data_IF_971913790836
#
_entry.id   IF_971913790836
#
_cell.length_a   1.000
_cell.length_b   1.000
_cell.length_c   1.000
_cell.angle_alpha   90.00
_cell.angle_beta   90.00
_cell.angle_gamma   90.00
#
_symmetry.space_group_name_H-M   'P 1'
#
loop_
_entity.id
_entity.type
_entity.pdbx_description
1 polymer ?
#
# COMPACT_ATOMS: atom_id res chain seq x y z
N UNK A 1 31.14 2.40 -6.04
CA UNK A 1 31.21 1.40 -4.75
C UNK A 1 29.53 -0.26 -5.42
N UNK A 2 29.81 -1.41 -5.22
CA UNK A 2 29.00 -2.19 -5.69
C UNK A 2 27.66 -1.87 -5.89
N UNK A 3 26.49 -2.28 -6.72
CA UNK A 3 25.62 -1.78 -7.09
C UNK A 3 24.58 -3.74 -6.42
N UNK A 4 23.42 -3.10 -5.51
CA UNK A 4 22.44 -4.09 -4.97
C UNK A 4 21.85 -5.44 -5.98
N UNK A 5 23.07 -5.75 -6.65
CA UNK A 5 22.00 -6.83 -7.36
C UNK A 5 22.70 -7.91 -6.68
N UNK A 6 22.70 -8.28 -5.28
CA UNK A 6 23.07 -9.51 -4.70
C UNK A 6 22.06 -9.85 -3.46
N UNK A 7 21.05 -8.92 -3.10
CA UNK A 7 20.00 -9.52 -2.70
C UNK A 7 18.85 -10.29 -3.39
N UNK A 8 19.01 -10.34 -4.64
CA UNK A 8 18.13 -11.33 -5.69
C UNK A 8 18.68 -12.76 -5.74
N UNK A 9 19.83 -13.03 -4.94
CA UNK A 9 20.47 -14.27 -5.93
C UNK A 9 20.52 -15.64 -4.66
N UNK A 10 19.93 -14.75 -3.41
CA UNK A 10 20.37 -16.51 -2.75
C UNK A 10 19.23 -16.96 -1.90
N UNK A 11 17.71 -16.68 -3.19
CA UNK A 11 16.64 -17.59 -2.78
C UNK A 11 16.75 -19.05 -3.08
N UNK A 12 17.71 -19.71 -4.19
CA UNK A 12 17.51 -20.88 -5.88
C UNK A 12 18.68 -21.21 -5.06
N UNK A 13 18.37 -22.28 -4.41
CA UNK A 13 18.46 -23.97 -4.12
C UNK A 13 18.36 -24.26 -2.82
N UNK A 14 17.27 -24.69 -2.82
CA UNK A 14 16.30 -25.87 -2.12
C UNK A 14 15.17 -25.98 -1.37
N UNK A 15 14.25 -25.48 -2.57
CA UNK A 15 12.95 -25.87 -2.65
C UNK A 15 12.65 -27.23 -3.68
N UNK A 16 12.86 -28.83 -2.50
CA UNK A 16 12.16 -29.53 -3.38
C UNK A 16 10.82 -29.76 -3.85
N UNK A 17 10.75 -29.45 -5.35
CA UNK A 17 9.40 -29.82 -5.94
C UNK A 17 8.55 -30.89 -5.27
N UNK A 18 7.60 -30.43 -4.53
CA UNK A 18 6.44 -30.87 -3.93
C UNK A 18 5.32 -30.49 -5.29
N UNK A 19 4.55 -31.58 -5.63
CA UNK A 19 3.86 -31.58 -6.72
C UNK A 19 2.68 -30.67 -6.48
N UNK A 20 1.92 -29.61 -7.36
CA UNK A 20 1.21 -28.73 -6.93
C UNK A 20 -0.54 -29.40 -7.64
N UNK A 21 -0.27 -30.52 -7.37
CA UNK A 21 -1.36 -31.47 -8.01
C UNK A 21 -2.66 -31.41 -7.83
N UNK A 22 -3.23 -31.05 -6.63
CA UNK A 22 -4.40 -31.47 -5.63
C UNK A 22 -4.88 -29.60 -5.41
N UNK A 23 -4.15 -29.01 -5.19
CA UNK A 23 -4.62 -27.18 -4.85
C UNK A 23 -4.71 -26.52 -6.15
N UNK A 24 -4.23 -26.63 -7.21
CA UNK A 24 -4.14 -26.16 -8.90
C UNK A 24 -5.72 -26.64 -9.29
N UNK A 25 -5.79 -27.99 -9.08
CA UNK A 25 -7.42 -28.17 -9.89
C UNK A 25 -8.41 -27.91 -9.41
N UNK A 26 -8.69 -28.16 -7.26
CA UNK A 26 -9.34 -27.81 -6.55
C UNK A 26 -9.96 -25.78 -7.24
N UNK A 27 -8.62 -25.36 -7.47
CA UNK A 27 -8.96 -23.64 -7.67
C UNK A 27 -9.61 -23.21 -9.11
N UNK A 28 -9.06 -24.29 -9.91
CA UNK A 28 -9.05 -24.22 -11.75
C UNK A 28 -10.78 -24.73 -11.42
N UNK A 29 -11.48 -25.64 -10.89
CA UNK A 29 -12.77 -25.98 -10.76
C UNK A 29 -13.39 -24.97 -9.99
N UNK A 30 -13.29 -24.32 -8.97
CA UNK A 30 -13.84 -22.96 -8.29
C UNK A 30 -14.15 -21.55 -9.90
N UNK A 31 -12.73 -21.51 -10.05
CA UNK A 31 -12.78 -20.41 -11.13
C UNK A 31 -13.89 -20.66 -12.51
N UNK A 32 -13.59 -22.41 -13.03
CA UNK A 32 -15.23 -22.85 -14.49
C UNK A 32 -16.30 -22.16 -13.42
N UNK A 33 -16.77 -22.43 -12.18
CA UNK A 33 -17.61 -22.01 -11.24
C UNK A 33 -18.39 -20.96 -11.05
N UNK A 34 -17.17 -19.86 -10.94
CA UNK A 34 -17.02 -18.42 -11.14
C UNK A 34 -17.83 -18.13 -11.97
N UNK A 35 -17.07 -18.51 -13.46
CA UNK A 35 -17.27 -17.98 -14.73
C UNK A 35 -18.65 -18.36 -15.13
N UNK A 36 -19.12 -19.86 -14.76
CA UNK A 36 -20.69 -19.97 -15.14
C UNK A 36 -21.75 -18.88 -14.50
N UNK A 37 -21.35 -19.08 -13.16
CA UNK A 37 -22.21 -18.08 -12.40
C UNK A 37 -22.36 -16.68 -12.79
N UNK A 38 -21.58 -15.73 -13.31
CA UNK A 38 -21.04 -14.50 -13.64
C UNK A 38 -22.09 -14.30 -15.04
N UNK A 39 -21.71 -15.60 -15.68
CA UNK A 39 -22.65 -15.79 -17.15
C UNK A 39 -23.73 -15.65 -17.17
N UNK A 40 -24.68 -16.58 -16.52
CA UNK A 40 -25.89 -16.80 -15.93
C UNK A 40 -26.35 -15.47 -15.39
N UNK A 41 -25.63 -14.74 -14.96
CA UNK A 41 -26.43 -13.34 -14.18
C UNK A 41 -26.14 -11.82 -15.08
N UNK A 42 -25.30 -11.94 -15.90
CA UNK A 42 -25.03 -11.16 -16.93
C UNK A 42 -26.09 -10.57 -18.21
N UNK A 43 -26.22 -12.08 -18.25
CA UNK A 43 -26.92 -12.01 -19.97
C UNK A 43 -26.42 -11.83 -20.59
N UNK A 44 -25.39 -11.00 -21.12
CA UNK A 44 -24.58 -10.87 -22.13
C UNK A 44 -23.89 -12.47 -22.77
N UNK A 45 -23.89 -12.42 -24.10
CA UNK A 45 -22.81 -13.69 -24.73
C UNK A 45 -21.67 -13.10 -24.61
N UNK A 46 -21.26 -11.93 -24.39
CA UNK A 46 -19.55 -11.59 -24.18
C UNK A 46 -18.85 -12.34 -22.93
N UNK A 47 -19.32 -12.86 -22.32
CA UNK A 47 -18.47 -13.67 -21.43
C UNK A 47 -17.59 -15.22 -21.91
N UNK A 48 -18.03 -15.22 -22.96
CA UNK A 48 -17.45 -15.75 -23.87
C UNK A 48 -16.07 -16.09 -23.94
N UNK A 49 -15.32 -15.95 -22.82
CA UNK A 49 -13.84 -16.10 -22.19
C UNK A 49 -14.15 -16.99 -21.97
N UNK A 50 -13.42 -18.83 -22.21
CA UNK A 50 -13.03 -19.71 -21.26
C UNK A 50 -12.03 -18.96 -20.47
N UNK A 51 -11.98 -19.12 -19.18
CA UNK A 51 -10.94 -18.89 -18.51
C UNK A 51 -9.79 -19.29 -19.35
N UNK A 52 -9.19 -18.67 -19.77
CA UNK A 52 -7.74 -19.50 -20.51
C UNK A 52 -6.34 -19.64 -19.36
N UNK A 53 -6.65 -20.79 -18.72
CA UNK A 53 -5.74 -21.30 -18.49
C UNK A 53 -5.88 -20.65 -16.32
N UNK A 54 -5.79 -21.36 -15.39
CA UNK A 54 -5.11 -20.82 -14.01
C UNK A 54 -4.25 -19.70 -13.95
N UNK A 55 -4.40 -18.73 -13.69
CA UNK A 55 -3.64 -17.35 -13.64
C UNK A 55 -2.69 -17.59 -12.48
N UNK A 56 -1.17 -17.84 -12.83
CA UNK A 56 0.35 -18.74 -11.28
C UNK A 56 0.24 -17.22 -10.69
N UNK A 57 0.47 -17.18 -9.44
CA UNK A 57 1.59 -16.22 -8.67
C UNK A 57 2.35 -15.96 -9.80
N UNK A 58 2.96 -14.60 -9.74
CA UNK A 58 4.43 -14.19 -10.45
C UNK A 58 5.37 -13.87 -9.83
N UNK A 59 6.60 -14.17 -9.65
CA UNK A 59 7.53 -13.46 -8.78
C UNK A 59 8.09 -12.43 -9.65
N UNK A 60 8.29 -11.14 -9.07
CA UNK A 60 8.36 -9.85 -9.61
C UNK A 60 9.90 -9.35 -8.41
N UNK A 61 10.60 -8.13 -9.58
CA UNK A 61 11.73 -8.13 -8.67
C UNK A 61 10.83 -6.95 -8.61
N UNK A 62 11.36 -6.49 -6.52
CA UNK A 62 10.35 -5.11 -6.16
C UNK A 62 11.08 -3.70 -6.10
N UNK A 63 10.92 -2.84 -5.64
CA UNK A 63 10.87 -1.59 -5.89
C UNK A 63 11.62 -0.89 -4.66
N UNK A 64 11.84 0.17 -4.69
CA UNK A 64 12.46 0.45 -3.43
C UNK A 64 13.18 1.83 -3.30
N UNK A 65 13.11 2.72 -2.18
CA UNK A 65 13.44 4.12 -2.31
C UNK A 65 14.40 4.14 -0.34
N UNK A 66 15.15 4.61 -0.54
CA UNK A 66 16.35 4.91 0.53
C UNK A 66 15.10 6.21 1.40
N UNK A 67 15.01 6.25 2.73
CA UNK A 67 14.45 7.24 3.75
C UNK A 67 15.07 7.38 4.79
N UNK A 68 16.32 7.89 4.98
CA UNK A 68 17.11 8.65 5.38
C UNK A 68 17.99 7.56 6.22
N UNK A 69 18.52 6.21 5.17
CA UNK A 69 19.35 4.91 6.00
C UNK A 69 18.70 3.78 6.40
N UNK A 70 17.11 3.97 5.84
CA UNK A 70 16.24 3.02 5.67
C UNK A 70 15.95 2.65 4.73
N UNK A 71 15.78 1.39 3.48
CA UNK A 71 15.31 1.26 2.36
C UNK A 71 13.95 0.56 2.73
N UNK A 72 13.15 1.40 2.30
CA UNK A 72 11.93 0.65 2.16
C UNK A 72 11.58 0.52 1.06
N UNK A 73 10.62 -1.43 0.71
CA UNK A 73 10.66 -2.00 -0.19
C UNK A 73 9.40 -2.39 -0.30
N UNK A 74 9.14 -2.36 -1.75
CA UNK A 74 7.07 -2.22 -2.02
C UNK A 74 7.74 -3.17 -3.51
N UNK A 75 6.35 -3.76 -3.73
CA UNK A 75 5.84 -4.65 -4.69
C UNK A 75 5.68 -3.61 -6.18
N UNK A 76 6.65 -4.01 -6.88
CA UNK A 76 6.54 -3.16 -8.48
C UNK A 76 4.72 -2.41 -8.86
N UNK A 77 4.94 -1.80 -10.00
CA UNK A 77 3.03 -1.90 -10.59
C UNK A 77 2.79 -3.02 -11.42
N UNK A 78 1.38 -3.36 -11.00
CA UNK A 78 0.35 -2.34 -11.04
C UNK A 78 0.21 -2.03 -9.57
N UNK A 79 0.69 -2.37 -8.51
CA UNK A 79 0.94 -1.77 -6.58
C UNK A 79 0.88 -0.69 -6.95
N UNK A 80 -0.03 0.39 -5.77
CA UNK A 80 0.26 1.16 -5.60
C UNK A 80 1.43 1.61 -4.31
N UNK A 81 2.42 1.00 -4.42
CA UNK A 81 4.12 0.73 -3.62
C UNK A 81 4.73 1.97 -4.04
N UNK A 82 4.55 1.96 -4.85
CA UNK A 82 5.23 3.25 -5.70
C UNK A 82 4.49 4.72 -5.55
N UNK A 83 3.47 4.92 -5.01
CA UNK A 83 2.65 5.91 -4.75
C UNK A 83 3.43 6.14 -2.91
N UNK A 84 3.69 5.08 -2.58
CA UNK A 84 3.92 5.00 -0.81
C UNK A 84 5.88 5.37 -0.99
N UNK A 85 6.63 5.27 -1.82
CA UNK A 85 8.13 5.69 -2.40
C UNK A 85 8.03 7.06 -2.75
N UNK A 86 7.82 6.98 -3.68
CA UNK A 86 7.24 8.51 -3.87
C UNK A 86 7.04 9.49 -3.05
N UNK A 87 6.01 9.36 -1.99
CA UNK A 87 5.92 10.14 -1.50
C UNK A 87 6.72 10.29 0.00
N UNK A 88 7.50 9.31 0.08
CA UNK A 88 8.58 9.28 1.25
C UNK A 88 10.08 10.39 0.21
N UNK A 89 9.95 10.07 -0.92
CA UNK A 89 10.83 10.76 -1.48
C UNK A 89 10.15 12.72 -1.40
N UNK A 90 9.00 12.47 -1.46
CA UNK A 90 8.95 13.83 -0.87
C UNK A 90 8.86 14.69 0.32
N UNK A 91 8.85 13.88 0.98
CA UNK A 91 8.89 13.87 2.55
C UNK A 91 10.65 14.29 2.76
N UNK A 92 11.03 13.79 1.91
CA UNK A 92 13.37 13.61 2.21
C UNK A 92 13.48 15.08 2.66
N UNK A 93 12.37 16.15 1.49
CA UNK A 93 13.00 17.53 1.40
C UNK A 93 12.65 18.17 2.58
N UNK A 94 12.00 17.99 3.56
CA UNK A 94 11.72 18.57 4.87
C UNK A 94 12.17 17.37 5.99
N UNK A 95 12.16 19.00 6.81
CA UNK A 95 13.33 18.31 8.56
C UNK A 95 11.40 17.83 9.34
N UNK A 96 11.45 16.62 9.13
CA UNK A 96 10.24 16.50 9.30
C UNK A 96 10.38 16.19 11.02
N UNK A 97 11.85 15.92 11.49
CA UNK A 97 12.15 15.86 12.83
C UNK A 97 12.18 16.64 13.74
N UNK A 98 12.04 18.00 13.30
CA UNK A 98 11.93 19.63 14.18
C UNK A 98 10.73 19.79 14.52
N UNK A 99 9.84 19.00 13.86
CA UNK A 99 8.14 19.71 13.88
C UNK A 99 7.72 18.76 15.05
N UNK A 100 6.27 18.81 15.52
CA UNK A 100 5.72 18.23 16.53
C UNK A 100 5.26 16.82 15.68
N UNK A 101 5.19 15.53 16.14
CA UNK A 101 4.73 14.70 15.15
C UNK A 101 3.32 14.39 15.21
N UNK A 102 2.52 15.22 16.24
CA UNK A 102 1.06 15.00 15.86
C UNK A 102 0.67 16.28 15.76
N UNK A 103 1.66 17.50 15.46
CA UNK A 103 1.35 18.89 15.26
C UNK A 103 0.89 19.09 14.06
N UNK A 104 0.30 20.21 13.63
CA UNK A 104 -0.37 21.08 12.31
C UNK A 104 0.29 20.90 10.99
N UNK A 105 1.53 21.20 11.24
CA UNK A 105 2.92 21.77 10.48
C UNK A 105 3.28 20.28 9.36
N UNK A 106 3.98 18.99 10.11
CA UNK A 106 3.93 18.23 9.97
C UNK A 106 2.73 17.07 9.26
N UNK A 107 1.94 17.57 9.78
CA UNK A 107 0.48 16.75 9.32
C UNK A 107 -0.07 17.31 7.95
N UNK A 108 -0.15 18.84 7.73
CA UNK A 108 -0.01 19.78 6.34
C UNK A 108 0.70 19.03 5.22
N UNK A 109 2.12 19.07 5.90
CA UNK A 109 3.33 18.43 5.16
C UNK A 109 3.13 17.07 4.30
N UNK A 110 2.33 16.62 5.41
CA UNK A 110 2.19 15.18 5.01
C UNK A 110 1.08 15.04 4.14
N UNK A 111 -0.02 15.62 4.17
CA UNK A 111 -1.14 15.90 3.58
C UNK A 111 -0.97 16.30 2.30
N UNK A 112 0.05 17.48 1.77
CA UNK A 112 0.17 18.12 0.73
C UNK A 112 0.75 17.07 -0.04
N UNK A 113 2.35 16.61 0.68
CA UNK A 113 3.06 15.40 -0.15
C UNK A 113 2.13 14.22 -0.30
N UNK A 114 0.87 13.87 0.42
CA UNK A 114 0.23 12.65 -0.05
C UNK A 114 -0.64 13.20 -1.44
N UNK A 115 -0.96 14.38 -1.12
CA UNK A 115 -1.74 15.06 -2.47
C UNK A 115 -1.32 14.80 -3.96
N UNK A 116 0.14 14.71 -3.93
CA UNK A 116 1.07 15.14 -5.06
C UNK A 116 1.19 13.69 -5.32
N UNK A 117 1.78 12.57 -4.29
CA UNK A 117 2.11 11.55 -4.36
C UNK A 117 0.68 10.51 -5.30
N UNK A 118 -0.37 10.86 -4.80
CA UNK A 118 -1.65 10.18 -5.38
C UNK A 118 -1.73 10.84 -6.72
N UNK A 119 -1.35 12.11 -6.70
CA UNK A 119 -1.91 12.68 -8.38
C UNK A 119 -0.88 12.19 -9.42
N UNK A 120 0.60 11.66 -9.04
CA UNK A 120 1.25 10.68 -9.33
C UNK A 120 0.87 9.14 -10.18
N UNK A 121 0.40 8.56 -8.40
CA UNK A 121 -0.34 7.68 -8.74
C UNK A 121 -1.29 7.07 -9.87
N UNK A 122 -2.41 8.59 -9.28
CA UNK A 122 -3.80 8.13 -10.33
C UNK A 122 -3.14 8.43 -11.77
N UNK A 123 -2.62 9.29 -12.63
CA UNK A 123 -2.01 9.34 -13.95
C UNK A 123 -0.92 8.06 -14.38
N UNK A 124 0.02 7.81 -13.27
CA UNK A 124 1.29 6.87 -14.14
C UNK A 124 0.56 5.43 -13.86
N UNK A 125 0.39 4.83 -12.74
CA UNK A 125 0.38 3.49 -11.59
C UNK A 125 -0.97 2.88 -12.36
N UNK A 126 -0.38 1.85 -13.13
CA UNK A 126 -1.13 0.81 -14.36
C UNK A 126 -0.79 -0.49 -14.36
N UNK A 127 -1.46 -1.70 -15.22
CA UNK A 127 -0.33 -2.73 -15.57
C UNK A 127 0.58 -2.26 -16.20
N UNK A 128 2.42 -3.06 -15.96
CA UNK A 128 3.50 -2.50 -16.43
C UNK A 128 3.22 -2.67 -17.95
N UNK A 129 2.27 -3.11 -18.66
CA UNK A 129 2.82 -3.12 -20.08
C UNK A 129 1.82 -2.11 -20.65
N UNK A 130 1.36 -1.39 -20.06
CA UNK A 130 0.67 0.02 -20.61
C UNK A 130 1.10 1.22 -19.66
N UNK A 131 2.04 1.21 -18.86
CA UNK A 131 2.64 2.02 -18.19
C UNK A 131 3.32 3.30 -19.38
N UNK A 132 3.56 4.59 -19.21
CA UNK A 132 4.03 5.54 -19.81
C UNK A 132 5.43 6.04 -19.37
N UNK A 133 5.61 6.03 -18.28
CA UNK A 133 6.80 6.72 -17.57
C UNK A 133 7.08 5.40 -16.84
N UNK A 134 8.62 5.17 -16.90
CA UNK A 134 9.29 4.77 -16.35
C UNK A 134 9.28 4.47 -14.61
N UNK A 135 9.22 3.06 -13.65
CA UNK A 135 9.47 3.59 -12.16
C UNK A 135 11.11 4.23 -11.78
N UNK A 136 11.61 4.29 -12.60
CA UNK A 136 13.30 4.96 -12.09
C UNK A 136 12.60 6.26 -12.29
N UNK A 137 12.08 6.71 -13.47
CA UNK A 137 11.81 8.30 -13.97
C UNK A 137 11.00 9.13 -12.26
N UNK A 138 10.26 7.63 -11.84
CA UNK A 138 9.33 7.99 -10.91
C UNK A 138 9.70 8.38 -9.70
N UNK A 139 10.89 7.67 -9.26
CA UNK A 139 11.43 7.51 -8.09
C UNK A 139 12.30 8.32 -8.63
N UNK A 140 13.19 9.10 -9.30
CA UNK A 140 14.21 10.23 -9.16
C UNK A 140 14.00 11.33 -7.82
N UNK A 141 15.01 11.11 -7.58
CA UNK A 141 15.23 12.67 -6.74
C UNK A 141 14.65 13.81 -6.83
N UNK A 142 15.57 14.00 -8.08
CA UNK A 142 15.07 15.55 -8.96
C UNK A 142 13.35 15.58 -9.09
N UNK A 143 12.66 14.68 -9.16
CA UNK A 143 11.38 14.46 -9.83
C UNK A 143 10.70 14.98 -8.44
N UNK A 144 10.66 14.10 -7.50
CA UNK A 144 10.46 14.23 -5.79
C UNK A 144 11.18 15.78 -5.66
N UNK A 145 12.24 16.48 -5.91
CA UNK A 145 12.27 17.65 -5.25
C UNK A 145 11.36 18.68 -6.01
N UNK A 146 11.22 18.30 -7.52
CA UNK A 146 10.49 19.56 -8.02
C UNK A 146 8.92 19.65 -7.57
N UNK A 147 8.10 18.12 -7.22
CA UNK A 147 7.06 18.45 -6.53
C UNK A 147 6.90 18.65 -4.78
N UNK A 148 7.92 18.59 -4.23
CA UNK A 148 7.93 19.07 -2.74
C UNK A 148 8.47 21.00 -2.94
N UNK A 149 8.66 21.34 -3.69
CA UNK A 149 8.90 22.76 -4.08
C UNK A 149 7.35 23.44 -4.97
N UNK A 150 6.01 22.67 -5.26
CA UNK A 150 4.69 22.37 -5.22
C UNK A 150 4.20 23.17 -3.59
N UNK A 151 4.88 22.93 -2.71
CA UNK A 151 4.16 22.58 -1.03
C UNK A 151 4.66 24.09 -0.80
N UNK A 152 3.20 25.03 -0.78
CA UNK A 152 3.35 25.96 0.86
C UNK A 152 3.22 25.31 1.78
N UNK A 153 4.14 25.29 2.56
CA UNK A 153 4.45 25.03 4.08
C UNK A 153 3.14 25.82 5.19
N UNK A 154 2.19 27.01 4.64
CA UNK A 154 1.65 27.56 5.00
C UNK A 154 -0.05 27.55 4.63
N UNK A 155 -0.18 26.74 3.24
CA UNK A 155 -1.31 26.88 2.64
C UNK A 155 -1.80 25.60 2.09
N UNK A 156 -2.66 25.43 1.89
CA UNK A 156 -3.54 23.96 1.32
C UNK A 156 -3.30 24.42 -0.38
N UNK A 157 -2.63 23.72 -1.06
CA UNK A 157 -2.36 24.25 -2.81
C UNK A 157 -4.00 23.19 -3.44
N UNK A 158 -4.25 23.88 -4.62
CA UNK A 158 -4.78 22.80 -5.30
C UNK A 158 -3.94 21.73 -6.13
N UNK A 159 -4.93 20.18 -5.66
CA UNK A 159 -4.08 19.17 -6.61
C UNK A 159 -5.66 18.30 -7.44
N UNK A 160 -4.62 18.25 -8.62
CA UNK A 160 -6.18 17.51 -9.24
C UNK A 160 -6.22 15.90 -8.85
N UNK A 161 -8.00 15.69 -8.34
CA UNK A 161 -8.91 14.88 -8.44
C UNK A 161 -7.89 13.73 -7.07
N UNK A 162 -8.12 13.63 -6.28
CA UNK A 162 -8.12 12.61 -5.18
C UNK A 162 -8.66 11.28 -5.18
N UNK A 163 -8.24 10.43 -4.57
CA UNK A 163 -8.71 9.01 -4.33
C UNK A 163 -9.57 9.09 -3.98
N UNK A 164 -10.61 7.46 -4.63
CA UNK A 164 -11.52 6.60 -3.51
C UNK A 164 -11.04 6.12 -2.76
N UNK A 165 -11.62 6.52 -1.65
CA UNK A 165 -11.46 6.07 -0.44
C UNK A 165 -11.80 4.78 0.61
N UNK A 166 -12.45 4.07 -0.85
CA UNK A 166 -12.92 2.40 -0.42
C UNK A 166 -12.06 2.00 -0.78
N UNK A 167 -11.97 0.86 0.31
CA UNK A 167 -11.55 -0.56 0.42
C UNK A 167 -11.37 -1.39 1.99
N UNK A 168 -11.29 -2.51 1.71
CA UNK A 168 -11.25 -3.69 3.32
C UNK A 168 -9.94 -4.43 2.85
N UNK A 169 -9.36 -4.94 3.61
CA UNK A 169 -7.96 -5.46 3.45
C UNK A 169 -7.31 -6.09 4.59
N UNK A 170 -7.16 -7.32 4.43
CA UNK A 170 -6.57 -8.28 5.96
C UNK A 170 -4.92 -8.30 5.36
N UNK A 171 -3.77 -7.92 6.32
CA UNK A 171 -2.39 -7.89 6.20
C UNK A 171 -1.90 -8.85 7.26
N UNK A 172 -0.92 -9.29 7.42
CA UNK A 172 -0.36 -10.99 8.13
C UNK A 172 0.81 -10.23 7.78
N UNK A 173 1.63 -10.35 8.81
CA UNK A 173 3.31 -10.46 9.07
C UNK A 173 4.03 -11.28 10.03
N UNK A 174 4.91 -12.40 9.59
CA UNK A 174 5.78 -13.19 10.32
C UNK A 174 7.10 -12.90 10.11
N UNK A 175 7.62 -13.22 11.11
CA UNK A 175 8.80 -13.72 11.02
C UNK A 175 9.68 -15.09 11.96
N UNK A 176 10.24 -15.87 11.67
CA UNK A 176 10.78 -17.21 11.86
C UNK A 176 11.71 -17.13 12.83
N UNK A 177 12.29 -18.22 13.42
CA UNK A 177 13.58 -17.83 13.87
C UNK A 177 14.87 -17.74 13.20
N UNK A 178 14.96 -17.95 11.99
CA UNK A 178 15.76 -17.65 10.84
C UNK A 178 15.64 -16.63 10.60
N UNK A 179 14.92 -15.76 10.81
CA UNK A 179 14.76 -14.04 10.58
C UNK A 179 14.63 -14.34 9.17
N UNK A 180 13.65 -15.12 8.58
CA UNK A 180 12.87 -15.21 7.10
C UNK A 180 11.45 -14.16 7.57
N UNK A 181 11.47 -12.88 6.81
CA UNK A 181 10.37 -11.77 7.37
C UNK A 181 9.56 -12.27 6.21
N UNK A 182 8.57 -12.04 6.11
CA UNK A 182 6.97 -12.41 5.33
C UNK A 182 6.07 -11.35 5.46
N UNK A 183 5.81 -10.32 4.70
CA UNK A 183 4.47 -9.36 4.68
C UNK A 183 3.34 -9.72 3.34
N UNK A 184 2.77 -10.10 3.71
CA UNK A 184 1.32 -10.81 2.99
C UNK A 184 0.00 -10.13 3.26
N UNK A 185 -0.52 -9.70 2.39
CA UNK A 185 -1.74 -8.92 2.04
C UNK A 185 -2.45 -9.46 1.04
N UNK A 186 -3.91 -9.36 1.88
CA UNK A 186 -5.37 -10.02 0.83
C UNK A 186 -6.11 -9.51 0.99
N UNK A 187 -7.48 -9.62 -0.71
CA UNK A 187 -8.35 -8.49 -0.54
C UNK A 187 -9.06 -9.30 -1.59
N UNK A 188 -10.27 -8.48 -1.13
CA UNK A 188 -11.47 -8.56 -1.96
C UNK A 188 -11.89 -7.26 -3.01
N UNK A 189 -11.21 -6.29 -2.58
CA UNK A 189 -11.25 -4.42 -2.68
C UNK A 189 -12.18 -4.27 -1.58
N UNK A 190 -13.67 -3.90 -1.87
CA UNK A 190 -14.56 -3.47 -1.30
C UNK A 190 -15.26 -4.75 -0.52
N UNK A 191 -15.21 -5.08 1.06
CA UNK A 191 -15.95 -5.63 1.87
C UNK A 191 -16.05 -7.20 1.32
N UNK A 192 -17.34 -7.30 0.67
CA UNK A 192 -18.04 -8.76 0.78
C UNK A 192 -17.29 -8.90 -1.19
N UNK A 193 -16.76 -8.13 -1.58
CA UNK A 193 -16.31 -8.14 -3.02
C UNK A 193 -17.63 -7.59 -4.03
N UNK A 194 -17.78 -8.92 -5.58
CA UNK A 194 -18.78 -8.80 -6.09
C UNK A 194 -20.49 -9.34 -5.01
N UNK A 195 -20.30 -9.79 -3.50
CA UNK A 195 -21.04 -10.49 -3.13
C UNK A 195 -22.11 -11.38 -3.49
N UNK A 196 -21.14 -12.09 -4.60
CA UNK A 196 -21.47 -13.73 -5.31
C UNK A 196 -20.15 -14.38 -4.65
N UNK A 197 -21.23 -15.56 -3.80
CA UNK A 197 -20.43 -16.81 -3.64
C UNK A 197 -20.55 -17.99 -4.35
N UNK A 198 -19.55 -18.93 -4.22
CA UNK A 198 -19.74 -20.11 -5.08
C UNK A 198 -20.52 -21.15 -4.58
N UNK A 199 -21.71 -21.47 -4.56
CA UNK A 199 -22.47 -22.34 -3.69
C UNK A 199 -21.81 -23.41 -2.64
N UNK A 200 -21.15 -23.89 -3.62
CA UNK A 200 -20.71 -25.51 -3.23
C UNK A 200 -19.04 -25.12 -2.30
N UNK A 201 -18.62 -24.14 -2.60
CA UNK A 201 -17.36 -23.84 -1.89
C UNK A 201 -16.95 -22.44 -1.12
N UNK A 202 -18.13 -21.53 -0.47
CA UNK A 202 -18.19 -20.06 -0.43
C UNK A 202 -17.40 -19.42 -0.63
N UNK A 203 -16.46 -19.61 -2.03
CA UNK A 203 -15.61 -18.56 -2.31
C UNK A 203 -16.03 -17.33 -3.04
N UNK A 204 -15.98 -16.29 -2.05
CA UNK A 204 -16.60 -15.04 -2.99
C UNK A 204 -15.58 -14.67 -3.54
N UNK A 205 -16.29 -14.21 -4.74
CA UNK A 205 -15.40 -13.42 -6.12
C UNK A 205 -15.08 -11.63 -5.93
N UNK A 206 -13.88 -11.33 -6.09
CA UNK A 206 -13.27 -10.09 -5.65
C UNK A 206 -14.01 -8.71 -7.05
N UNK A 207 -14.21 -7.63 -6.17
CA UNK A 207 -14.53 -6.47 -7.27
C UNK A 207 -13.65 -5.21 -7.64
N UNK A 208 -12.34 -5.94 -7.82
CA UNK A 208 -10.76 -5.45 -8.11
C UNK A 208 -11.17 -4.76 -9.71
N UNK A 209 -11.75 -5.31 -10.28
CA UNK A 209 -11.71 -4.31 -11.75
C UNK A 209 -12.80 -3.18 -11.33
N UNK A 210 -13.04 -2.86 -10.33
CA UNK A 210 -13.49 -1.09 -9.97
C UNK A 210 -12.32 -0.58 -10.05
N UNK A 211 -11.25 -1.01 -9.63
CA UNK A 211 -9.78 0.10 -9.76
C UNK A 211 -9.32 0.42 -10.98
N UNK A 212 -10.05 -0.29 -12.32
CA UNK A 212 -9.82 0.27 -13.60
C UNK A 212 -11.00 1.83 -13.94
N UNK A 213 -10.20 2.62 -14.86
CA UNK A 213 -11.06 3.78 -15.50
C UNK A 213 -11.46 3.62 -17.00
N UNK A 214 -12.66 4.39 -17.45
CA UNK A 214 -12.92 4.09 -18.52
C UNK A 214 -12.87 5.01 -19.48
N UNK A 215 -12.14 6.26 -19.04
CA UNK A 215 -11.13 6.74 -20.06
C UNK A 215 -10.31 5.97 -21.29
N UNK A 216 -10.42 6.01 -22.27
CA UNK A 216 -9.68 5.34 -23.27
C UNK A 216 -7.60 5.91 -23.43
N UNK A 217 -8.05 7.02 -23.36
CA UNK A 217 -6.78 7.96 -23.14
C UNK A 217 -5.32 7.06 -21.63
N UNK A 218 -6.31 6.73 -21.15
CA UNK A 218 -5.48 6.69 -19.51
C UNK A 218 -4.80 5.60 -19.49
N UNK A 219 -3.87 5.41 -19.62
CA UNK A 219 -3.02 3.80 -19.14
C UNK A 219 -3.69 2.57 -18.13
N UNK A 220 -4.49 3.06 -17.16
CA UNK A 220 -5.14 1.99 -16.37
C UNK A 220 -6.36 2.05 -16.98
N UNK A 221 -7.04 2.27 -18.71
CA UNK A 221 -8.26 2.21 -18.98
C UNK A 221 -8.33 0.34 -19.10
N UNK A 222 -9.49 -0.18 -18.68
CA UNK A 222 -9.93 -1.27 -19.18
C UNK A 222 -9.22 -1.91 -20.60
N UNK A 223 -9.21 -3.23 -20.34
CA UNK A 223 -8.92 -4.03 -21.78
C UNK A 223 -8.64 -5.16 -21.43
N UNK A 224 -8.53 -6.35 -22.43
CA UNK A 224 -8.79 -7.47 -22.24
C UNK A 224 -7.07 -7.59 -21.67
N UNK A 225 -7.61 -9.03 -20.75
CA UNK A 225 -5.61 -9.40 -20.46
C UNK A 225 -5.08 -8.38 -18.84
N UNK A 226 -5.20 -7.21 -18.93
CA UNK A 226 -4.63 -6.33 -18.54
C UNK A 226 -5.18 -6.35 -17.10
N UNK A 227 -3.92 -6.02 -15.63
CA UNK A 227 -4.39 -5.79 -14.44
C UNK A 227 -4.68 -4.40 -14.31
N UNK A 228 -5.58 -4.47 -13.56
CA UNK A 228 -5.95 -2.92 -12.91
C UNK A 228 -5.08 -2.35 -12.01
N UNK A 229 -5.21 -1.28 -11.65
CA UNK A 229 -4.32 -0.52 -10.72
C UNK A 229 -4.69 -1.22 -9.46
N UNK A 230 -3.68 -1.87 -8.31
CA UNK A 230 -4.32 -2.58 -6.97
C UNK A 230 -3.42 -1.47 -5.75
N UNK A 231 -4.32 -1.79 -4.85
CA UNK A 231 -4.14 -0.93 -3.78
C UNK A 231 -3.94 -1.94 -2.46
N UNK A 232 -3.72 -2.74 -2.58
CA UNK A 232 -3.00 -4.10 -2.04
C UNK A 232 -1.34 -3.57 -1.45
N UNK A 233 -0.40 -3.72 -0.54
CA UNK A 233 0.82 -3.11 -0.77
C UNK A 233 1.64 -3.55 0.76
N UNK A 234 2.10 -5.02 0.35
CA UNK A 234 3.10 -5.05 1.77
C UNK A 234 4.54 -4.77 1.43
N UNK A 235 4.88 -4.45 2.71
CA UNK A 235 6.13 -3.84 2.68
C UNK A 235 7.39 -4.48 3.67
N UNK A 236 8.75 -4.37 3.07
CA UNK A 236 9.75 -4.51 3.93
C UNK A 236 10.76 -3.34 3.97
N UNK A 237 11.38 -3.01 5.38
CA UNK A 237 12.36 -1.81 5.46
C UNK A 237 13.59 -2.61 5.68
N UNK A 238 14.40 -2.28 5.04
CA UNK A 238 16.00 -2.75 5.21
C UNK A 238 16.93 -2.08 5.53
N UNK A 239 17.84 -2.03 6.34
CA UNK A 239 18.96 -1.68 6.42
C UNK A 239 20.33 -2.46 6.49
N UNK A 240 21.45 -1.85 5.62
CA UNK A 240 22.74 -2.51 5.45
C UNK A 240 22.35 -3.81 4.35
N UNK A 241 21.24 -4.27 3.96
CA UNK A 241 21.01 -5.43 3.38
C UNK A 241 20.45 -6.51 3.81
N UNK A 242 20.31 -5.98 5.06
CA UNK A 242 19.37 -7.12 6.56
C UNK A 242 17.90 -6.64 6.15
N UNK A 243 17.12 -7.24 6.62
CA UNK A 243 15.23 -6.89 6.67
C UNK A 243 15.47 -6.54 8.42
N UNK A 244 14.69 -4.90 8.74
CA UNK A 244 14.68 -4.56 9.77
C UNK A 244 13.40 -4.74 10.10
N UNK A 245 12.14 -4.35 9.29
CA UNK A 245 11.00 -4.61 9.26
C UNK A 245 10.18 -5.09 8.53
N UNK A 246 9.43 -6.16 8.53
CA UNK A 246 8.43 -6.46 7.90
C UNK A 246 6.86 -6.02 8.30
N UNK A 247 6.18 -4.73 7.65
CA UNK A 247 5.30 -4.37 7.64
C UNK A 247 4.13 -4.10 6.85
N UNK A 248 3.24 -3.49 7.03
CA UNK A 248 2.27 -2.97 6.06
C UNK A 248 1.47 -1.64 7.02
N UNK A 249 0.17 -1.14 6.33
CA UNK A 249 -0.83 -0.58 6.81
C UNK A 249 -2.26 -0.74 5.57
N UNK A 250 -3.09 -1.46 6.32
CA UNK A 250 -4.48 -1.65 5.30
C UNK A 250 -5.42 -0.54 5.55
N UNK A 251 -6.25 -0.50 4.41
CA UNK A 251 -7.03 0.47 4.19
C UNK A 251 -7.38 1.36 2.72
N UNK A 252 -7.57 0.39 2.04
CA UNK A 252 -7.85 0.26 0.67
C UNK A 252 -7.00 1.69 -0.01
N UNK A 253 -7.26 3.12 -0.14
CA UNK A 253 -6.58 3.80 -0.67
C UNK A 253 -5.55 4.59 0.32
N UNK A 254 -5.72 4.43 1.71
CA UNK A 254 -4.81 5.20 2.75
C UNK A 254 -3.73 4.05 2.50
N UNK A 255 -3.66 3.27 2.08
CA UNK A 255 -2.46 2.44 2.63
C UNK A 255 -1.24 2.83 2.31
N UNK A 256 -0.59 3.58 0.93
CA UNK A 256 0.44 4.29 0.73
C UNK A 256 0.98 5.87 1.53
N UNK A 257 0.35 6.24 2.00
CA UNK A 257 0.29 7.37 2.90
C UNK A 257 0.01 6.86 4.32
N UNK A 258 -0.48 5.63 4.59
CA UNK A 258 -0.35 4.91 6.24
C UNK A 258 0.98 4.59 6.11
N UNK A 259 1.71 3.60 4.89
CA UNK A 259 3.05 3.60 4.83
C UNK A 259 4.21 4.50 5.09
N UNK A 260 4.33 5.86 4.72
CA UNK A 260 4.90 6.88 4.60
C UNK A 260 4.98 7.20 6.27
N UNK A 261 3.04 7.37 6.40
CA UNK A 261 3.00 8.10 8.15
C UNK A 261 4.14 7.15 9.32
N UNK A 262 3.80 6.12 8.93
CA UNK A 262 4.57 4.93 9.87
C UNK A 262 6.05 5.01 9.68
N UNK A 263 6.62 4.89 8.25
CA UNK A 263 8.12 5.32 8.51
C UNK A 263 8.08 6.49 8.96
N UNK A 264 7.98 7.58 8.71
CA UNK A 264 8.43 8.85 9.24
C UNK A 264 8.11 8.80 10.46
N UNK A 265 7.28 7.97 11.44
CA UNK A 265 7.11 8.14 13.13
C UNK A 265 8.55 7.29 13.63
N UNK A 266 8.71 5.97 12.79
CA UNK A 266 9.83 5.44 13.11
C UNK A 266 11.16 6.36 12.91
N UNK A 267 11.49 6.95 12.03
CA UNK A 267 12.93 7.53 11.05
C UNK A 267 13.23 8.79 11.71
N UNK A 268 11.82 9.76 11.44
CA UNK A 268 12.14 11.27 11.51
C UNK A 268 11.59 11.56 13.18
N UNK A 269 10.70 10.66 13.98
CA UNK A 269 10.52 10.66 15.47
C UNK A 269 10.76 9.80 16.42
N UNK A 270 11.74 8.69 15.87
CA UNK A 270 12.24 7.77 16.48
C UNK A 270 11.59 6.87 17.70
N UNK A 271 10.68 6.62 16.83
CA UNK A 271 9.44 5.77 17.43
C UNK A 271 9.49 4.42 17.45
N UNK A 272 9.02 4.06 18.80
CA UNK A 272 8.88 2.00 18.88
C UNK A 272 7.64 1.77 17.52
N UNK A 273 7.77 0.42 17.31
CA UNK A 273 6.60 0.21 16.22
C UNK A 273 5.20 0.52 16.95
N UNK A 274 4.94 0.20 18.03
CA UNK A 274 3.36 0.18 18.52
C UNK A 274 3.20 2.09 18.66
N UNK A 275 4.06 2.69 19.22
CA UNK A 275 3.99 4.31 19.32
C UNK A 275 3.59 4.55 17.58
N UNK A 276 4.65 4.08 16.54
CA UNK A 276 4.24 4.54 15.66
C UNK A 276 3.14 4.20 14.79
N UNK A 277 2.73 3.10 15.41
CA UNK A 277 1.03 2.62 14.59
C UNK A 277 -0.11 3.26 15.50
N UNK A 278 -0.26 4.06 16.59
CA UNK A 278 -0.95 4.24 17.82
C UNK A 278 -1.44 5.89 17.06
N UNK A 279 -0.21 6.59 16.63
CA UNK A 279 -0.43 7.94 16.52
C UNK A 279 -1.87 8.07 15.70
N UNK A 280 -2.01 9.08 15.65
CA UNK A 280 -3.47 9.67 14.81
C UNK A 280 -3.27 9.77 13.97
N UNK A 281 -3.98 9.18 12.94
CA UNK A 281 -3.78 9.52 11.26
C UNK A 281 -4.93 10.09 10.45
N UNK A 282 -4.09 10.82 9.35
CA UNK A 282 -4.87 12.11 8.66
C UNK A 282 -4.78 11.22 7.45
N UNK A 283 -6.06 11.84 6.24
CA UNK A 283 -5.97 11.47 4.93
C UNK A 283 -6.82 12.44 4.13
N UNK A 284 -6.94 12.23 2.87
CA UNK A 284 -7.61 13.42 2.14
C UNK A 284 -8.77 12.38 1.09
N UNK A 285 -9.61 12.71 1.24
CA UNK A 285 -10.92 11.98 0.85
C UNK A 285 -11.77 13.34 0.32
N UNK A 286 -12.03 13.02 -1.30
CA UNK A 286 -12.11 14.02 -2.21
C UNK A 286 -11.17 15.53 -1.91
N UNK A 287 -11.94 16.67 -1.02
CA UNK A 287 -11.60 18.24 -0.92
C UNK A 287 -11.68 17.89 0.84
N UNK A 288 -11.76 16.92 1.67
CA UNK A 288 -12.19 16.74 3.12
C UNK A 288 -10.47 16.13 3.25
N UNK A 289 -10.19 16.70 4.75
CA UNK A 289 -9.31 16.46 5.62
C UNK A 289 -9.63 15.86 6.32
N UNK A 290 -9.57 14.53 6.27
CA UNK A 290 -10.11 13.07 6.78
C UNK A 290 -9.37 13.07 8.25
N UNK A 291 -9.64 13.57 9.60
CA UNK A 291 -8.81 13.19 10.18
C UNK A 291 -9.14 11.88 11.75
N UNK A 292 -8.16 10.97 12.26
CA UNK A 292 -9.34 9.98 13.40
C UNK A 292 -8.98 10.84 14.27
N UNK A 293 -10.19 10.14 15.08
CA UNK A 293 -10.38 10.53 16.59
C UNK A 293 -8.87 10.71 17.74
N UNK A 294 -8.95 10.80 18.58
CA UNK A 294 -7.55 11.45 19.35
C UNK A 294 -6.53 12.99 18.69
N UNK A 295 -6.72 12.88 17.85
CA UNK A 295 -6.47 14.44 17.29
C UNK A 295 -6.06 15.12 17.67
N UNK A 296 -5.44 16.29 19.05
CA UNK A 296 -5.61 17.35 19.54
C UNK A 296 -6.13 18.48 18.43
N UNK A 297 -7.00 19.39 19.61
CA UNK A 297 -7.85 20.43 18.84
C UNK A 297 -7.18 21.61 18.17
N UNK A 298 -5.87 22.05 18.64
CA UNK A 298 -4.74 22.64 18.93
C UNK A 298 -4.08 22.33 16.79
N UNK A 299 -4.02 21.11 16.19
CA UNK A 299 -3.91 20.64 15.56
C UNK A 299 -4.71 20.43 14.60
N UNK A 300 -5.90 20.22 14.84
CA UNK A 300 -7.05 20.24 13.97
C UNK A 300 -7.32 21.95 13.39
N UNK A 301 -7.27 22.90 14.68
CA UNK A 301 -7.00 24.55 14.16
C UNK A 301 -6.33 24.42 13.35
N UNK A 302 -5.12 23.76 13.60
CA UNK A 302 -3.66 24.73 13.34
C UNK A 302 -3.89 24.06 11.51
N UNK A 303 -4.49 23.05 11.24
CA UNK A 303 -4.88 22.75 9.67
C UNK A 303 -6.00 23.33 9.14
N UNK A 304 -6.64 23.54 9.71
CA UNK A 304 -7.97 24.31 9.01
C UNK A 304 -7.33 25.83 8.76
N UNK A 305 -6.44 26.49 9.87
CA UNK A 305 -5.70 27.86 9.23
C UNK A 305 -4.83 27.69 8.17
N UNK A 306 -4.72 26.45 7.95
CA UNK A 306 -3.72 26.32 6.14
C UNK A 306 -4.55 26.05 5.22
N UNK A 307 -5.93 25.87 5.18
CA UNK A 307 -6.62 25.81 4.19
C UNK A 307 -8.14 24.30 4.00
N UNK A 308 -7.09 23.67 5.12
CA UNK A 308 -7.96 22.50 5.33
C UNK A 308 -9.60 21.94 5.72
N UNK A 309 -10.41 21.64 5.05
CA UNK A 309 -11.44 21.51 5.20
C UNK A 309 -11.81 20.08 6.17
N UNK A 310 -11.37 20.17 7.58
CA UNK A 310 -11.09 19.14 8.12
C UNK A 310 -12.45 18.12 8.90
N UNK A 311 -12.47 17.11 8.35
CA UNK A 311 -13.53 16.67 9.13
C UNK A 311 -13.14 15.10 10.27
N UNK A 312 -13.60 15.02 11.63
CA UNK A 312 -13.21 13.81 12.13
C UNK A 312 -14.03 12.69 11.79
N UNK A 313 -13.14 11.83 11.50
CA UNK A 313 -13.74 10.40 11.11
C UNK A 313 -14.39 9.38 12.05
N UNK A 314 -15.53 9.02 11.78
CA UNK A 314 -15.74 8.18 13.26
C UNK A 314 -15.26 6.51 12.53
N UNK A 315 -15.35 6.32 11.89
CA UNK A 315 -13.96 4.89 11.44
C UNK A 315 -12.46 5.29 11.33
N UNK A 316 -11.93 3.93 11.69
CA UNK A 316 -10.40 4.19 11.71
C UNK A 316 -9.96 4.53 9.97
N UNK A 317 -8.96 4.70 10.20
CA UNK A 317 -8.05 5.06 8.29
C UNK A 317 -7.67 3.95 8.08
N UNK A 318 -7.44 2.86 8.77
CA UNK A 318 -6.29 1.42 8.54
C UNK A 318 -6.30 0.99 9.65
N UNK A 319 -5.52 -0.38 9.38
CA UNK A 319 -5.21 -1.21 10.39
C UNK A 319 -3.65 -1.50 10.26
N UNK A 320 -2.36 -1.62 10.93
CA UNK A 320 -1.07 -2.15 10.71
C UNK A 320 -0.63 -3.07 11.60
N UNK A 321 0.09 -3.41 10.80
CA UNK A 321 0.92 -5.49 11.63
C UNK A 321 2.40 -4.40 11.40
N UNK A 322 2.98 -4.96 12.08
CA UNK A 322 4.66 -4.85 12.52
C UNK A 322 5.56 -6.06 12.95
N UNK A 323 6.45 -6.58 12.21
CA UNK A 323 7.48 -7.07 13.21
C UNK A 323 8.78 -6.70 12.46
N UNK A 324 9.68 -6.43 14.08
CA UNK A 324 10.73 -6.03 13.81
C UNK A 324 11.58 -7.10 14.28
N UNK A 325 13.19 -7.40 13.08
CA UNK A 325 14.54 -7.96 13.99
C UNK A 325 14.97 -7.17 14.52
N UNK A 326 15.28 -6.79 15.82
CA UNK A 326 16.65 -6.66 16.20
C UNK A 326 17.50 -7.21 16.22
N UNK A 327 18.24 -6.25 15.48
CA UNK A 327 19.70 -7.19 15.19
C UNK A 327 20.86 -7.19 16.49
N UNK A 328 20.37 -6.18 17.24
CA UNK A 328 21.78 -5.66 18.35
C UNK A 328 21.26 -6.79 19.08
N UNK A 329 20.09 -6.57 19.76
CA UNK A 329 19.54 -7.61 20.80
C UNK A 329 19.05 -8.84 20.14
N UNK A 330 19.01 -9.44 19.10
CA UNK A 330 18.81 -10.68 18.96
C UNK A 330 17.17 -11.15 19.14
N UNK A 331 16.30 -9.40 19.18
CA UNK A 331 14.91 -9.95 19.50
C UNK A 331 13.90 -10.09 18.40
N UNK A 332 13.05 -10.54 18.61
CA UNK A 332 11.34 -10.07 17.87
C UNK A 332 10.40 -8.92 18.46
N UNK A 333 10.21 -7.79 17.73
CA UNK A 333 9.37 -6.94 18.34
C UNK A 333 7.81 -7.14 17.38
N UNK A 334 6.93 -7.63 17.74
CA UNK A 334 6.09 -7.31 17.27
C UNK A 334 4.95 -6.55 17.74
N UNK A 335 4.00 -5.65 16.48
CA UNK A 335 3.15 -4.58 17.14
C UNK A 335 1.63 -4.93 16.55
N UNK A 336 0.86 -4.68 16.67
CA UNK A 336 -0.82 -4.96 16.11
C UNK A 336 -1.57 -3.60 16.55
N UNK A 337 -2.11 -3.18 15.33
CA UNK A 337 -2.92 -2.11 15.58
C UNK A 337 -4.52 -2.13 16.65
N UNK A 338 -4.61 -1.55 17.21
CA UNK A 338 -5.58 -1.49 18.13
C UNK A 338 -7.28 -1.01 17.83
N UNK A 339 -6.74 -0.13 16.10
CA UNK A 339 -7.98 -0.24 15.72
C UNK A 339 -8.65 -1.00 14.71
N UNK A 340 -8.28 -2.11 15.15
CA UNK A 340 -8.86 -3.54 14.42
C UNK A 340 -8.80 -4.68 15.42
N UNK A 341 -9.69 -5.51 15.28
CA UNK A 341 -9.40 -6.65 16.07
C UNK A 341 -7.98 -7.81 15.20
N UNK A 342 -7.04 -8.14 16.49
CA UNK A 342 -6.11 -8.07 15.77
C UNK A 342 -5.16 -8.45 17.57
N UNK A 343 -3.76 -9.55 16.84
CA UNK A 343 -2.52 -9.41 18.12
C UNK A 343 -1.43 -9.30 17.33
N UNK A 344 -0.12 -9.37 17.78
CA UNK A 344 0.88 -9.58 17.82
C UNK A 344 1.80 -10.52 18.91
N UNK A 345 1.90 -11.68 18.32
CA UNK A 345 2.16 -12.58 19.04
C UNK A 345 3.21 -13.65 18.49
N UNK A 346 4.29 -13.60 19.81
CA UNK A 346 5.48 -14.66 19.47
C UNK A 346 5.74 -16.00 20.43
N UNK A 347 6.63 -16.60 20.43
CA UNK A 347 7.05 -17.92 20.86
C UNK A 347 8.65 -18.15 20.84
#
# INVERSE_FOLDING_TARGET
GAPLSAVGAAAGRRGGNAPAGAGGNAFAHCARRAGRLLHRRSGRRSCRHRPSAVRRGEAVTPISTNYRGLDIVELPPNGQGLAALVLLNILHQFDLSSLHPAGAERLHILLEAGRMAYAVRNAHIADPSAMRASVAALLDRAFAAGLAGRIDPARRIAVSRAPDPRGDTTLVTVVDRDRQAVAIINSLFVSFGVAVATEKTGVILHNRGMSFLLDPGHPNCAGPGKRPMHTIIPALAVRDGRCEIAFGVMGGSYQAMGHAHFVSNLVDHGMDLQAAIDMPRVFFEAETTAVERGLAADAIEGLRRRGHDVAVRALPLGGAQAVRIDWDRGVLIGASDGRKDGCALGY
#
